data_IF_964071227248
#
_entry.id   IF_964071227248
#
_cell.length_a   1.000
_cell.length_b   1.000
_cell.length_c   1.000
_cell.angle_alpha   90.00
_cell.angle_beta   90.00
_cell.angle_gamma   90.00
#
_symmetry.space_group_name_H-M   'P 1'
#
loop_
_entity.id
_entity.type
_entity.pdbx_description
1 polymer ?
#
# COMPACT_ATOMS: atom_id res chain seq x y z
N UNK A 1 -28.24 18.19 -0.88
CA UNK A 1 -29.30 17.42 -2.01
C UNK A 1 -28.43 17.24 -3.15
N UNK A 2 -27.40 17.16 -3.69
CA UNK A 2 -27.37 16.92 -4.96
C UNK A 2 -25.86 16.36 -5.04
N UNK A 3 -25.67 14.94 -4.49
CA UNK A 3 -24.44 14.11 -4.51
C UNK A 3 -24.86 13.68 -6.01
N UNK A 4 -24.40 14.59 -7.00
CA UNK A 4 -24.61 13.73 -8.58
C UNK A 4 -23.66 12.42 -8.54
N UNK A 5 -23.95 11.40 -8.71
CA UNK A 5 -23.86 10.34 -8.67
C UNK A 5 -22.18 10.53 -9.93
N UNK A 6 -21.53 10.07 -9.80
CA UNK A 6 -20.50 9.35 -11.19
C UNK A 6 -21.55 8.43 -11.73
N UNK A 7 -21.61 8.27 -12.69
CA UNK A 7 -22.19 7.29 -13.17
C UNK A 7 -21.42 6.10 -13.43
N UNK A 8 -21.91 5.24 -13.48
CA UNK A 8 -20.86 3.57 -13.72
C UNK A 8 -19.73 3.80 -14.39
N UNK A 9 -20.52 4.40 -16.00
CA UNK A 9 -20.05 4.58 -17.13
C UNK A 9 -19.17 5.57 -17.23
N UNK A 10 -18.61 6.70 -16.35
CA UNK A 10 -17.73 7.57 -16.50
C UNK A 10 -16.78 7.20 -15.40
N UNK A 11 -16.94 6.14 -14.53
CA UNK A 11 -16.00 5.30 -14.21
C UNK A 11 -15.02 4.56 -15.07
N UNK A 12 -15.78 3.69 -15.65
CA UNK A 12 -15.46 2.75 -16.72
C UNK A 12 -14.98 3.36 -17.51
N UNK A 13 -14.95 4.10 -18.14
CA UNK A 13 -14.38 5.10 -19.48
C UNK A 13 -13.06 5.89 -18.80
N UNK A 14 -12.81 5.94 -17.78
CA UNK A 14 -11.66 6.73 -16.67
C UNK A 14 -10.57 5.02 -17.11
N UNK A 15 -11.42 3.96 -16.57
CA UNK A 15 -10.48 2.88 -16.12
C UNK A 15 -10.06 2.51 -17.94
N UNK A 16 -11.11 2.45 -18.55
CA UNK A 16 -10.07 2.37 -20.33
C UNK A 16 -9.77 3.03 -20.86
N UNK A 17 -9.22 3.94 -20.17
CA UNK A 17 -8.60 5.19 -20.74
C UNK A 17 -6.97 5.41 -20.20
N UNK A 18 -7.38 4.87 -18.79
CA UNK A 18 -5.86 4.33 -18.11
C UNK A 18 -5.46 2.85 -18.48
N UNK A 19 -6.05 1.79 -18.44
CA UNK A 19 -6.15 0.62 -19.53
C UNK A 19 -5.25 0.61 -20.37
N UNK A 20 -5.75 1.36 -21.68
CA UNK A 20 -4.75 1.19 -22.91
C UNK A 20 -3.33 2.21 -22.58
N UNK A 21 -3.31 3.09 -21.65
CA UNK A 21 -2.14 3.44 -21.68
C UNK A 21 -0.95 2.76 -20.73
N UNK A 22 -1.70 2.29 -19.98
CA UNK A 22 -1.16 0.48 -19.12
C UNK A 22 -0.62 -0.36 -19.89
N UNK A 23 -1.54 -0.44 -21.16
CA UNK A 23 -0.65 -1.49 -22.25
C UNK A 23 0.77 -0.62 -22.92
N UNK A 24 0.98 -0.29 -23.01
CA UNK A 24 2.35 0.46 -23.64
C UNK A 24 3.52 0.51 -22.40
N UNK A 25 3.39 0.04 -20.94
CA UNK A 25 4.62 0.74 -20.08
C UNK A 25 4.53 -1.17 -19.47
N UNK A 26 5.24 -1.89 -19.50
CA UNK A 26 5.22 -3.06 -19.58
C UNK A 26 5.56 -3.28 -17.82
N UNK A 27 5.58 -2.71 -17.21
CA UNK A 27 5.67 -2.82 -15.39
C UNK A 27 4.22 -2.14 -15.02
N UNK A 28 3.91 -1.47 -15.35
CA UNK A 28 2.57 -0.82 -15.11
C UNK A 28 1.23 -1.93 -15.85
N UNK A 29 1.46 -2.86 -16.60
CA UNK A 29 0.79 -3.69 -17.02
C UNK A 29 0.05 -4.67 -16.32
N UNK A 30 -1.73 -4.18 -16.47
CA UNK A 30 -2.03 -5.00 -15.40
C UNK A 30 -1.26 -6.52 -15.68
N UNK A 31 -0.96 -7.56 -16.28
CA UNK A 31 -0.76 -8.60 -15.89
C UNK A 31 0.70 -8.45 -14.79
N UNK A 32 1.54 -7.76 -14.57
CA UNK A 32 2.35 -6.93 -13.88
C UNK A 32 1.80 -6.81 -12.52
N UNK A 33 0.79 -6.15 -11.99
CA UNK A 33 0.12 -5.78 -11.01
C UNK A 33 -1.24 -6.76 -10.19
N UNK A 34 -1.14 -7.74 -11.44
CA UNK A 34 -1.93 -8.80 -11.08
C UNK A 34 -0.83 -9.57 -10.52
N UNK A 35 0.09 -10.05 -10.80
CA UNK A 35 0.64 -10.87 -10.64
C UNK A 35 1.53 -10.35 -9.33
N UNK A 36 1.55 -8.98 -8.95
CA UNK A 36 1.97 -8.38 -7.66
C UNK A 36 0.99 -8.98 -6.51
N UNK A 37 -0.63 -8.40 -6.97
CA UNK A 37 -1.45 -8.09 -5.90
C UNK A 37 -1.55 -9.60 -5.35
N UNK A 38 -1.37 -10.99 -6.70
CA UNK A 38 -1.42 -12.66 -6.23
C UNK A 38 -0.44 -12.46 -5.18
N UNK A 39 0.54 -12.35 -4.65
CA UNK A 39 1.78 -12.51 -4.30
C UNK A 39 1.69 -11.16 -3.37
N UNK A 40 0.91 -10.46 -3.07
CA UNK A 40 0.82 -9.58 -1.39
C UNK A 40 1.85 -8.29 -1.63
N UNK A 41 2.19 -8.09 -3.00
CA UNK A 41 3.12 -6.99 -3.18
C UNK A 41 2.44 -5.57 -3.26
N UNK A 42 2.87 -4.76 -2.38
CA UNK A 42 2.23 -3.61 -2.99
C UNK A 42 3.22 -2.13 -2.74
N UNK A 43 3.81 -2.15 -3.97
CA UNK A 43 5.57 -1.63 -3.65
C UNK A 43 5.04 0.34 -3.59
N UNK A 44 6.08 0.56 -3.12
CA UNK A 44 5.45 2.12 -2.02
C UNK A 44 5.55 2.75 -2.97
N UNK A 45 4.29 3.88 -3.16
CA UNK A 45 4.18 4.81 -4.09
C UNK A 45 5.25 6.23 -4.36
N UNK A 46 6.09 6.53 -3.10
CA UNK A 46 6.82 7.33 -3.49
C UNK A 46 8.19 6.90 -3.69
N UNK A 47 8.71 6.07 -4.52
CA UNK A 47 9.71 5.48 -5.15
C UNK A 47 9.17 4.52 -6.05
N UNK A 48 10.28 5.32 -7.46
CA UNK A 48 10.06 3.82 -8.76
C UNK A 48 11.03 2.89 -8.21
N UNK A 49 10.29 1.90 -8.09
CA UNK A 49 10.86 0.70 -7.86
C UNK A 49 11.11 -0.34 -8.81
N UNK A 50 10.97 0.29 -10.17
CA UNK A 50 10.66 -0.56 -11.20
C UNK A 50 11.45 -0.61 -12.57
N UNK A 51 12.12 0.43 -11.81
CA UNK A 51 13.32 0.69 -12.84
C UNK A 51 14.62 0.26 -12.37
N UNK A 52 14.60 -0.69 -11.19
CA UNK A 52 15.17 -1.54 -10.82
C UNK A 52 15.87 -3.05 -11.53
N UNK A 53 14.70 -3.10 -11.84
CA UNK A 53 14.42 -4.64 -12.98
C UNK A 53 15.43 -4.83 -13.84
N UNK A 54 15.63 -3.78 -14.84
CA UNK A 54 16.22 -3.30 -15.60
C UNK A 54 16.11 -4.39 -17.48
N UNK A 55 14.81 -4.91 -16.91
CA UNK A 55 14.66 -6.22 -18.30
C UNK A 55 12.92 -5.67 -17.98
N UNK A 56 12.31 -6.30 -19.13
CA UNK A 56 10.24 -6.58 -19.18
C UNK A 56 10.21 -7.43 -17.88
N UNK A 57 8.95 -7.38 -17.32
CA UNK A 57 8.66 -7.63 -16.59
C UNK A 57 7.64 -9.44 -17.14
N UNK A 58 7.57 -9.71 -18.27
CA UNK A 58 7.31 -10.61 -18.75
C UNK A 58 8.88 -11.66 -18.84
N UNK A 59 9.88 -11.15 -18.67
CA UNK A 59 11.37 -12.08 -18.41
C UNK A 59 11.08 -12.61 -17.38
N UNK A 60 10.27 -12.08 -16.27
CA UNK A 60 10.86 -11.69 -14.86
C UNK A 60 9.78 -13.07 -14.18
N UNK A 61 9.95 -14.03 -13.56
CA UNK A 61 9.81 -14.85 -12.72
C UNK A 61 8.95 -14.09 -11.24
N UNK A 62 7.75 -14.78 -10.91
CA UNK A 62 7.46 -13.93 -9.58
C UNK A 62 8.54 -14.16 -8.40
N UNK A 63 9.74 -15.36 -8.36
CA UNK A 63 10.56 -15.21 -7.52
C UNK A 63 11.49 -14.54 -7.65
N UNK A 64 11.97 -13.93 -8.83
CA UNK A 64 12.64 -12.78 -9.31
C UNK A 64 12.27 -11.17 -8.98
N UNK A 65 11.10 -11.23 -9.16
CA UNK A 65 10.39 -10.08 -8.67
C UNK A 65 10.45 -10.11 -7.18
N UNK A 66 9.94 -10.98 -6.21
CA UNK A 66 10.26 -10.76 -5.18
C UNK A 66 11.87 -10.81 -4.57
N UNK A 67 12.85 -11.13 -5.21
CA UNK A 67 14.17 -10.76 -4.90
C UNK A 67 14.91 -9.52 -5.58
N UNK A 68 14.05 -9.06 -6.53
CA UNK A 68 14.51 -7.53 -7.14
C UNK A 68 13.62 -6.70 -5.41
N UNK A 69 12.92 -6.62 -5.19
CA UNK A 69 11.94 -5.56 -4.48
C UNK A 69 12.56 -5.88 -2.98
N UNK A 70 12.87 -6.87 -2.82
CA UNK A 70 13.75 -7.59 -1.57
C UNK A 70 15.22 -6.79 -1.80
N UNK A 71 15.91 -6.79 -2.83
CA UNK A 71 17.33 -5.71 -3.35
C UNK A 71 17.63 -4.41 -3.06
N UNK A 72 15.70 -4.10 -3.81
CA UNK A 72 15.55 -2.45 -3.66
C UNK A 72 15.26 -2.08 -2.32
N UNK A 73 14.64 -2.88 -1.45
CA UNK A 73 14.32 -2.14 -0.35
C UNK A 73 15.62 -2.10 0.62
N UNK A 74 16.73 -3.65 0.24
CA UNK A 74 18.36 -3.24 1.47
C UNK A 74 18.89 -2.46 0.45
N UNK A 75 18.76 -2.13 -0.85
CA UNK A 75 19.54 -0.56 -1.09
C UNK A 75 18.67 0.55 -0.33
N UNK A 76 17.39 0.78 -0.54
CA UNK A 76 16.78 1.94 0.05
C UNK A 76 15.97 1.86 1.41
N UNK A 77 17.13 1.29 2.26
CA UNK A 77 16.29 0.49 3.50
C UNK A 77 16.13 1.73 4.12
N UNK A 78 17.59 2.94 3.83
CA UNK A 78 17.45 4.22 4.66
C UNK A 78 16.91 5.19 4.44
N UNK A 79 16.54 5.59 3.23
CA UNK A 79 15.64 5.83 2.54
C UNK A 79 14.08 5.78 1.95
N UNK A 80 13.80 4.63 2.63
CA UNK A 80 12.14 4.08 2.73
C UNK A 80 11.79 4.32 3.91
N UNK A 81 12.60 3.87 5.20
CA UNK A 81 12.28 4.26 6.27
C UNK A 81 12.49 5.54 7.29
N UNK A 82 13.45 6.64 6.51
CA UNK A 82 13.31 7.72 6.72
C UNK A 82 12.36 8.69 6.11
N UNK A 83 11.53 8.38 4.91
CA UNK A 83 10.64 9.19 4.61
C UNK A 83 9.55 8.88 5.48
N UNK A 84 9.46 7.25 5.81
CA UNK A 84 8.12 7.11 6.56
C UNK A 84 7.99 7.88 7.88
N UNK A 85 9.03 7.54 8.52
CA UNK A 85 9.80 7.82 10.22
C UNK A 85 9.55 9.19 10.20
N UNK A 86 10.49 9.89 9.23
CA UNK A 86 10.19 11.52 9.19
C UNK A 86 9.01 12.08 9.75
N UNK A 87 8.04 12.02 8.82
CA UNK A 87 6.96 12.33 8.65
C UNK A 87 6.26 12.15 10.07
N UNK A 88 6.26 11.55 10.36
CA UNK A 88 5.76 10.78 12.26
C UNK A 88 6.33 11.27 13.13
N UNK A 89 8.00 11.93 13.14
CA UNK A 89 8.24 12.85 14.53
C UNK A 89 7.17 13.59 14.50
N UNK A 90 6.60 14.56 14.38
CA UNK A 90 5.95 15.87 14.57
C UNK A 90 4.66 15.17 14.48
N UNK A 91 3.77 14.31 13.94
CA UNK A 91 2.70 14.20 13.60
C UNK A 91 2.43 13.11 14.60
N UNK A 92 2.82 12.43 14.74
CA UNK A 92 2.60 10.90 15.39
C UNK A 92 3.91 10.37 15.91
N UNK A 93 4.32 11.52 17.34
CA UNK A 93 5.42 10.75 17.80
C UNK A 93 5.03 9.32 18.45
N UNK A 94 4.44 8.81 18.89
CA UNK A 94 4.50 7.36 19.37
C UNK A 94 4.36 6.12 17.62
N UNK A 95 3.76 6.40 17.23
CA UNK A 95 3.52 5.79 15.57
C UNK A 95 5.51 5.42 15.24
N UNK A 96 6.23 7.01 15.21
CA UNK A 96 7.08 7.49 15.13
C UNK A 96 8.30 6.62 15.63
N UNK A 97 8.18 6.14 17.25
CA UNK A 97 8.48 5.27 18.26
C UNK A 97 8.65 3.90 17.87
N UNK A 98 7.53 3.77 17.46
CA UNK A 98 7.28 2.32 17.26
C UNK A 98 8.16 2.05 15.57
N UNK A 99 8.18 2.72 15.01
CA UNK A 99 9.07 2.35 13.86
C UNK A 99 9.83 2.39 13.79
N UNK A 100 10.74 3.07 14.90
CA UNK A 100 12.04 2.71 15.13
C UNK A 100 12.49 1.56 15.80
N UNK A 101 11.96 1.33 16.86
CA UNK A 101 11.94 -0.41 17.26
C UNK A 101 11.72 -1.28 16.15
N UNK A 102 10.49 -1.04 15.31
CA UNK A 102 10.25 -2.05 14.39
C UNK A 102 11.53 -2.39 13.37
N UNK A 103 12.50 -1.17 13.03
CA UNK A 103 13.52 -1.31 12.32
C UNK A 103 14.40 -2.24 13.23
N UNK A 104 14.69 -1.62 14.46
CA UNK A 104 15.44 -2.22 15.51
C UNK A 104 15.76 -3.80 14.98
N UNK A 105 14.44 -4.35 15.42
CA UNK A 105 14.21 -5.76 15.55
C UNK A 105 14.10 -6.14 13.83
N UNK A 106 14.25 -5.27 12.90
CA UNK A 106 14.18 -6.15 11.72
C UNK A 106 15.38 -6.59 11.40
N UNK A 107 16.22 -5.69 11.67
CA UNK A 107 17.95 -5.74 11.70
C UNK A 107 18.44 -6.73 12.48
N UNK A 108 17.83 -7.07 13.67
CA UNK A 108 18.12 -8.09 14.10
C UNK A 108 17.43 -9.72 14.13
N UNK A 109 17.15 -9.69 12.59
CA UNK A 109 15.92 -10.59 12.35
C UNK A 109 14.79 -11.58 13.03
N UNK A 110 14.45 -10.08 14.32
CA UNK A 110 13.33 -10.45 14.68
C UNK A 110 12.09 -10.26 14.10
N UNK A 111 11.51 -10.95 13.20
CA UNK A 111 10.26 -10.59 12.17
C UNK A 111 9.22 -10.87 13.26
N UNK A 112 8.64 -11.96 13.92
CA UNK A 112 7.92 -12.26 14.56
C UNK A 112 7.22 -11.29 15.07
N UNK A 113 8.42 -10.47 16.06
CA UNK A 113 7.94 -9.09 16.60
C UNK A 113 7.54 -7.78 15.67
N UNK A 114 8.46 -7.77 14.76
CA UNK A 114 7.78 -6.68 13.75
C UNK A 114 6.24 -6.90 13.54
N UNK A 115 5.69 -7.86 12.98
CA UNK A 115 4.49 -7.79 12.85
C UNK A 115 3.32 -7.41 13.36
N UNK A 116 3.18 -7.79 14.40
CA UNK A 116 2.21 -7.37 15.38
C UNK A 116 2.07 -5.59 15.59
N UNK A 117 3.34 -5.35 15.29
CA UNK A 117 3.51 -3.72 15.51
C UNK A 117 2.98 -2.94 14.20
N UNK A 118 3.75 -3.31 12.70
CA UNK A 118 3.64 -2.91 11.69
C UNK A 118 1.89 -3.14 11.59
N UNK A 119 1.13 -3.90 12.39
CA UNK A 119 0.03 -4.27 11.51
C UNK A 119 -1.06 -3.35 12.75
N UNK A 120 -0.75 -3.11 13.50
CA UNK A 120 -0.84 -1.99 14.61
C UNK A 120 -0.92 -0.08 13.54
N UNK A 121 0.21 -0.31 13.26
CA UNK A 121 0.79 0.73 13.06
C UNK A 121 -0.57 1.28 11.39
N UNK A 122 -0.52 -0.24 10.41
CA UNK A 122 -1.51 0.02 8.85
C UNK A 122 -3.03 0.28 9.91
N UNK A 123 -3.39 -0.97 10.95
CA UNK A 123 -4.72 -0.21 11.43
C UNK A 123 -4.66 1.10 11.92
N UNK A 124 -4.60 1.69 12.41
CA UNK A 124 -4.04 3.28 12.69
C UNK A 124 -4.69 4.41 11.49
N UNK A 125 -3.39 4.06 10.21
CA UNK A 125 -3.90 4.63 9.48
C UNK A 125 -5.47 4.30 8.26
N UNK A 126 -5.37 3.33 8.26
CA UNK A 126 -6.68 2.25 8.01
C UNK A 126 -7.98 2.77 8.74
N UNK A 127 -7.83 2.87 9.83
CA UNK A 127 -9.17 3.41 10.63
C UNK A 127 -9.32 4.78 10.29
N UNK A 128 -8.13 5.92 10.22
CA UNK A 128 -8.51 7.35 9.57
C UNK A 128 -8.72 7.46 8.12
N UNK A 129 -9.06 6.33 7.38
CA UNK A 129 -9.24 6.13 6.23
C UNK A 129 -10.03 5.70 6.04
N UNK A 130 -11.15 5.15 6.93
CA UNK A 130 -12.23 4.45 6.88
C UNK A 130 -13.36 5.26 7.03
N UNK A 131 -14.54 5.83 6.47
CA UNK A 131 -15.60 6.35 6.68
C UNK A 131 -15.65 7.55 7.96
N UNK A 132 -14.91 8.43 7.16
CA UNK A 132 -14.93 9.74 8.15
C UNK A 132 -14.92 9.64 9.70
N UNK A 133 -13.84 8.30 9.90
CA UNK A 133 -13.85 8.08 11.31
C UNK A 133 -14.99 7.50 12.15
N UNK A 134 -15.65 7.05 11.14
CA UNK A 134 -17.08 5.53 12.12
C UNK A 134 -16.37 4.72 11.99
N UNK A 135 -15.92 4.47 13.21
CA UNK A 135 -15.13 3.11 13.40
C UNK A 135 -16.30 1.51 14.32
N UNK A 136 -17.69 1.93 13.95
CA UNK A 136 -18.51 1.20 14.05
C UNK A 136 -18.73 0.11 12.81
N UNK A 137 -18.75 0.71 11.37
CA UNK A 137 -18.74 0.24 10.37
C UNK A 137 -17.13 0.03 9.35
N UNK A 138 -16.24 -0.47 9.80
CA UNK A 138 -15.00 -0.20 9.16
C UNK A 138 -14.97 -0.82 7.75
N UNK A 139 -14.56 -0.32 6.89
CA UNK A 139 -15.07 -1.14 5.92
C UNK A 139 -13.69 -0.55 5.13
N UNK A 140 -12.45 -1.03 5.55
CA UNK A 140 -11.25 -0.36 5.10
C UNK A 140 -10.59 0.25 3.20
N UNK A 141 -11.40 -0.77 2.60
CA UNK A 141 -11.25 -0.71 1.26
C UNK A 141 -12.48 0.36 0.66
N UNK A 142 -13.55 0.35 1.28
CA UNK A 142 -14.56 1.61 0.81
C UNK A 142 -14.00 3.56 1.22
N UNK A 143 -12.90 3.25 2.35
CA UNK A 143 -12.27 4.47 2.83
C UNK A 143 -11.27 4.61 1.44
N UNK A 144 -10.43 3.38 1.48
CA UNK A 144 -9.29 4.45 0.04
C UNK A 144 -10.00 4.29 -1.08
N UNK A 145 -11.29 3.65 -1.43
CA UNK A 145 -11.67 4.28 -2.77
C UNK A 145 -12.40 5.58 -2.46
N UNK A 146 -12.83 6.23 -1.44
CA UNK A 146 -13.02 7.33 -1.65
C UNK A 146 -11.90 8.67 -2.02
N UNK A 147 -10.87 8.05 -1.27
CA UNK A 147 -9.37 9.05 -1.38
C UNK A 147 -8.96 9.07 -2.71
N UNK A 148 -9.30 7.85 -3.62
CA UNK A 148 -9.52 8.08 -5.04
C UNK A 148 -10.31 9.69 -5.25
N UNK A 149 -11.16 10.16 -4.90
CA UNK A 149 -11.76 11.09 -5.40
C UNK A 149 -11.92 12.28 -4.69
N UNK A 150 -11.35 13.51 -4.95
CA UNK A 150 -11.64 14.95 -4.66
C UNK A 150 -10.30 15.37 -3.68
N UNK A 151 -9.85 16.46 -4.57
CA UNK A 151 -9.48 17.68 -4.01
C UNK A 151 -10.94 18.55 -3.69
N UNK A 152 -11.19 19.26 -3.03
CA UNK A 152 -12.21 20.26 -3.06
C UNK A 152 -11.78 21.78 -2.79
N UNK A 153 -12.95 22.47 -3.18
CA UNK A 153 -12.49 24.07 -2.95
C UNK A 153 -12.90 24.47 -1.71
N UNK A 154 -12.38 25.36 -1.16
CA UNK A 154 -12.82 25.96 -0.05
C UNK A 154 -14.10 25.96 0.23
N UNK A 155 -15.28 25.88 -0.69
CA UNK A 155 -16.67 25.59 -0.55
C UNK A 155 -16.91 24.18 -0.68
N UNK A 156 -16.32 23.28 -0.81
CA UNK A 156 -17.00 22.02 -0.69
C UNK A 156 -17.04 21.44 -2.30
N UNK A 157 -17.15 22.60 -3.27
CA UNK A 157 -16.75 22.25 -4.52
C UNK A 157 -16.27 21.31 -4.70
N UNK A 158 -16.40 19.99 -6.02
CA UNK A 158 -15.68 19.30 -6.73
C UNK A 158 -14.79 20.04 -7.53
N UNK A 159 -13.46 19.60 -7.03
CA UNK A 159 -12.63 20.48 -8.36
C UNK A 159 -12.09 19.57 -9.47
N UNK A 160 -12.83 19.90 -10.71
CA UNK A 160 -12.72 19.15 -11.76
C UNK A 160 -11.18 19.67 -12.34
N UNK A 161 -10.38 19.37 -11.64
CA UNK A 161 -8.65 19.21 -12.08
C UNK A 161 -8.81 18.65 -13.76
N UNK A 162 -8.68 18.70 -14.92
CA UNK A 162 -8.31 18.18 -15.94
C UNK A 162 -6.78 17.56 -15.61
N UNK A 163 -6.16 17.33 -14.59
CA UNK A 163 -5.47 16.66 -14.36
C UNK A 163 -5.40 15.15 -14.04
N UNK A 164 -5.25 14.33 -14.99
CA UNK A 164 -5.67 12.79 -14.76
C UNK A 164 -4.83 12.63 -13.61
N UNK A 165 -5.77 11.54 -12.73
CA UNK A 165 -5.06 10.98 -11.49
C UNK A 165 -4.02 10.00 -12.35
N UNK A 166 -2.85 10.31 -11.31
CA UNK A 166 -1.86 9.43 -11.55
C UNK A 166 -1.80 8.20 -11.51
N UNK A 167 -1.41 7.49 -12.75
CA UNK A 167 -1.54 6.06 -12.71
C UNK A 167 -1.28 4.60 -11.84
N UNK A 168 -0.03 5.51 -11.25
CA UNK A 168 0.40 4.80 -10.16
C UNK A 168 -0.05 4.32 -8.91
N UNK A 169 -0.74 5.90 -8.65
CA UNK A 169 -1.63 5.86 -7.66
C UNK A 169 -2.80 5.04 -7.44
N UNK A 170 -3.98 4.66 -8.37
CA UNK A 170 -4.30 4.01 -8.63
C UNK A 170 -4.14 2.30 -8.65
N UNK A 171 -3.25 2.03 -9.22
CA UNK A 171 -2.15 0.65 -9.05
C UNK A 171 -1.86 0.74 -7.38
N UNK A 172 -1.61 1.26 -6.79
CA UNK A 172 -1.10 0.92 -5.45
C UNK A 172 -2.53 1.23 -4.52
N UNK A 173 -3.54 1.69 -4.61
CA UNK A 173 -4.81 1.48 -4.20
C UNK A 173 -5.79 0.26 -4.74
N UNK A 174 -5.59 -0.53 -5.86
CA UNK A 174 -5.84 -1.34 -6.23
C UNK A 174 -4.83 -2.69 -5.26
N UNK A 175 -3.51 -2.46 -5.46
CA UNK A 175 -2.66 -3.74 -4.72
C UNK A 175 -2.80 -3.51 -2.95
N UNK A 176 -3.35 -2.28 -2.66
CA UNK A 176 -3.35 -2.03 -1.52
C UNK A 176 -4.85 -2.63 -1.12
N UNK A 177 -5.84 -2.49 -1.88
CA UNK A 177 -7.51 -3.35 -1.45
C UNK A 177 -6.89 -4.63 -1.58
N UNK A 178 -6.46 -5.58 -2.60
CA UNK A 178 -5.93 -6.75 -2.68
C UNK A 178 -5.53 -7.33 -1.51
N UNK A 179 -4.15 -6.42 -1.21
CA UNK A 179 -3.34 -6.95 0.23
C UNK A 179 -4.39 -6.90 1.28
N UNK A 180 -5.35 -6.03 1.44
CA UNK A 180 -5.98 -6.17 2.84
C UNK A 180 -7.18 -7.28 2.62
N UNK A 181 -8.04 -7.67 1.19
CA UNK A 181 -8.75 -8.35 0.79
C UNK A 181 -7.96 -9.88 1.03
N UNK A 182 -6.84 -9.74 1.31
CA UNK A 182 -5.90 -11.19 1.51
C UNK A 182 -5.67 -11.54 3.03
N UNK A 183 -5.29 -10.47 3.32
CA UNK A 183 -4.51 -10.50 5.08
C UNK A 183 -5.66 -10.10 6.09
N UNK A 184 -6.26 -9.40 6.15
CA UNK A 184 -7.95 -8.97 7.05
C UNK A 184 -8.59 -9.81 6.74
N UNK A 185 -9.03 -10.94 6.38
CA UNK A 185 -10.07 -11.53 6.39
C UNK A 185 -10.30 -12.63 7.28
N UNK A 186 -11.10 -12.29 8.13
CA UNK A 186 -11.71 -13.67 9.19
C UNK A 186 -11.48 -15.03 8.18
N UNK A 187 -10.45 -15.39 9.33
CA UNK A 187 -9.60 -16.67 8.80
C UNK A 187 -10.30 -17.97 10.19
N UNK A 188 -10.50 -19.05 10.32
CA UNK A 188 -10.25 -20.19 10.79
C UNK A 188 -9.04 -20.80 11.14
N UNK A 189 -9.33 -20.57 12.48
CA UNK A 189 -7.57 -20.74 13.38
C UNK A 189 -7.10 -22.07 12.90
N UNK A 190 -7.75 -23.18 12.54
CA UNK A 190 -7.58 -24.36 12.37
C UNK A 190 -6.50 -24.63 11.08
N UNK A 191 -6.69 -23.94 10.07
CA UNK A 191 -6.35 -24.20 8.40
C UNK A 191 -5.89 -23.06 7.26
N UNK A 192 -5.06 -22.21 8.80
CA UNK A 192 -4.33 -21.28 8.06
C UNK A 192 -2.71 -21.28 8.09
N UNK A 193 -2.35 -21.49 6.78
CA UNK A 193 -1.10 -21.36 6.83
C UNK A 193 0.26 -20.04 5.89
N UNK A 194 -0.51 -19.39 6.29
CA UNK A 194 0.21 -18.09 5.90
C UNK A 194 0.57 -16.60 6.38
N UNK A 195 0.48 -16.03 6.42
CA UNK A 195 0.79 -14.44 7.38
C UNK A 195 -1.10 -13.90 6.97
N UNK A 196 -1.89 -13.57 8.28
CA UNK A 196 -2.92 -13.38 8.23
C UNK A 196 -3.28 -12.07 9.62
N UNK A 197 -3.66 -11.07 9.31
CA UNK A 197 -3.98 -10.19 10.72
C UNK A 197 -4.77 -10.61 11.82
N UNK A 198 -5.90 -11.27 11.37
CA UNK A 198 -6.75 -11.72 12.42
C UNK A 198 -6.04 -13.49 13.40
N UNK A 199 -5.61 -13.97 12.62
CA UNK A 199 -4.34 -14.46 13.95
C UNK A 199 -3.44 -14.22 14.77
N UNK A 200 -2.57 -13.26 13.94
CA UNK A 200 -1.54 -12.49 14.57
C UNK A 200 -2.69 -11.37 15.94
N UNK A 201 -3.39 -11.29 15.38
CA UNK A 201 -4.28 -10.25 16.43
C UNK A 201 -4.44 -10.77 17.83
N UNK A 202 -4.90 -11.75 17.81
CA UNK A 202 -5.36 -13.20 18.89
C UNK A 202 -4.25 -14.53 19.52
N UNK A 203 -3.11 -13.81 18.83
CA UNK A 203 -1.65 -14.83 19.43
C UNK A 203 -2.45 -16.51 19.03
N UNK A 204 -3.45 -16.86 17.86
CA UNK A 204 -3.45 -18.15 17.06
C UNK A 204 -2.46 -18.47 16.29
N UNK A 205 -1.32 -17.90 16.60
CA UNK A 205 0.06 -18.44 14.72
C UNK A 205 0.23 -19.42 14.76
N UNK A 206 0.00 -20.16 13.88
CA UNK A 206 0.89 -21.36 13.16
C UNK A 206 1.49 -21.04 11.95
N UNK A 207 1.79 -19.66 11.77
CA UNK A 207 2.76 -19.42 10.58
C UNK A 207 3.93 -18.69 11.34
N UNK A 208 5.21 -18.91 11.02
CA UNK A 208 6.43 -17.95 11.17
C UNK A 208 6.29 -16.79 9.94
N UNK A 209 6.54 -15.41 11.21
CA UNK A 209 6.97 -14.63 9.88
C UNK A 209 8.34 -14.51 9.59
N UNK A 210 8.20 -14.12 8.20
CA UNK A 210 9.64 -14.39 7.27
C UNK A 210 10.01 -12.84 7.21
N UNK A 211 11.58 -12.42 6.47
CA UNK A 211 11.68 -10.83 6.55
C UNK A 211 10.82 -10.45 5.04
N UNK A 212 10.41 -11.09 4.15
CA UNK A 212 9.66 -10.75 3.20
C UNK A 212 7.95 -10.35 3.69
N UNK A 213 7.14 -10.86 4.85
CA UNK A 213 6.40 -10.15 5.53
C UNK A 213 6.45 -8.68 5.76
N UNK A 214 7.64 -8.84 6.77
CA UNK A 214 7.95 -7.10 6.84
C UNK A 214 8.02 -6.33 5.84
N UNK A 215 8.82 -6.73 5.00
CA UNK A 215 8.97 -6.19 4.09
C UNK A 215 7.82 -5.35 3.37
N UNK A 216 6.67 -6.37 3.03
CA UNK A 216 5.59 -6.43 2.49
C UNK A 216 4.63 -5.77 3.49
N UNK A 217 4.83 -5.31 4.42
CA UNK A 217 4.14 -4.44 5.51
C UNK A 217 4.37 -3.04 5.45
N UNK A 218 5.77 -3.11 5.24
CA UNK A 218 6.35 -1.59 5.32
C UNK A 218 6.04 -0.80 4.46
N UNK A 219 5.96 -1.86 2.78
CA UNK A 219 5.60 -0.94 1.57
C UNK A 219 4.13 -0.90 1.55
N UNK A 220 3.07 -1.35 2.08
CA UNK A 220 1.68 -1.18 2.35
C UNK A 220 1.46 0.00 3.34
N UNK A 221 2.57 0.18 4.03
CA UNK A 221 2.51 0.94 5.35
C UNK A 221 2.68 2.38 4.59
N UNK A 222 4.28 2.49 3.78
CA UNK A 222 4.72 3.73 3.12
C UNK A 222 3.66 4.11 2.02
N UNK A 223 2.87 3.19 1.45
CA UNK A 223 1.94 3.86 0.46
C UNK A 223 0.72 4.51 0.93
N UNK A 224 0.13 3.78 2.53
CA UNK A 224 -0.60 4.27 2.89
C UNK A 224 -0.44 5.69 3.59
N UNK A 225 0.87 5.97 4.26
CA UNK A 225 1.24 7.11 4.44
C UNK A 225 1.20 8.14 3.58
N UNK A 226 1.75 7.76 2.98
CA UNK A 226 2.32 8.99 1.47
C UNK A 226 0.73 9.40 0.90
N UNK A 227 -0.02 8.52 0.60
CA UNK A 227 -1.33 9.08 0.60
C UNK A 227 -2.13 9.43 1.55
N UNK A 228 -2.01 9.86 3.06
CA UNK A 228 -2.65 10.42 4.23
C UNK A 228 -2.35 11.32 4.13
N UNK A 229 -0.77 11.73 3.93
CA UNK A 229 -0.17 12.74 3.89
C UNK A 229 0.26 13.83 2.41
N UNK A 230 -0.73 13.43 1.49
CA UNK A 230 -0.25 13.91 0.25
C UNK A 230 0.69 14.62 -0.64
N UNK A 231 2.29 13.46 -0.37
CA UNK A 231 2.92 13.54 -0.53
C UNK A 231 3.28 13.60 -2.06
N UNK A 232 3.70 14.76 -2.55
CA UNK A 232 4.51 15.20 -4.13
C UNK A 232 4.98 13.64 -4.93
N UNK A 233 4.74 13.03 -5.55
CA UNK A 233 5.35 12.17 -6.45
C UNK A 233 7.19 12.47 -6.30
N UNK A 234 7.56 11.83 -5.79
CA UNK A 234 9.51 11.87 -5.97
C UNK A 234 9.58 11.21 -7.10
N UNK A 235 9.42 12.15 -8.49
CA UNK A 235 10.20 11.30 -9.42
C UNK A 235 11.45 11.55 -8.96
N UNK A 236 12.60 10.68 -9.04
CA UNK A 236 13.66 10.62 -9.24
C UNK A 236 14.70 11.69 -9.62
N UNK A 237 14.80 12.60 -8.51
CA UNK A 237 15.38 14.03 -9.28
C UNK A 237 16.73 13.41 -9.28
N UNK A 238 17.88 13.90 -10.61
CA UNK A 238 19.11 13.22 -11.55
C UNK A 238 20.10 13.15 -10.26
#
# INVERSE_FOLDING_TARGET
MLLNKLTVEKFHSIMESILERLEKDDYLSWDFINRLSKNGWVPPLAFDCYDYFQCPSSELSDKEIELGFMSFFEINFESVFFKIINLEEEQNPFIHKMLLEVIQAYRQGFYQICIPSLFAILERYLADLSNDGDLSNVKYSMGLARKVWIENDENGQFIENDSEIPYQFVQSIYLIKQFLDKYFIKIDFESFDSLNRHAFAHGRQQYYATRVDVVKLIFVITSIISMYYEIEFITSEE
#
